data_IF_586852409250
#
_entry.id   IF_586852409250
#
_cell.length_a   1.000
_cell.length_b   1.000
_cell.length_c   1.000
_cell.angle_alpha   90.00
_cell.angle_beta   90.00
_cell.angle_gamma   90.00
#
_symmetry.space_group_name_H-M   'P 1'
#
loop_
_entity.id
_entity.type
_entity.pdbx_description
1 polymer ?
#
# COMPACT_ATOMS: atom_id res chain seq x y z
N UNK A 1 0.47 -17.84 -56.74
CA UNK A 1 -0.15 -17.74 -55.17
C UNK A 1 -1.63 -16.49 -55.61
N UNK A 2 -2.24 -16.67 -55.78
CA UNK A 2 -3.46 -15.64 -56.11
C UNK A 2 -3.12 -14.06 -55.26
N UNK A 3 -3.82 -13.20 -56.03
CA UNK A 3 -3.45 -11.77 -55.60
C UNK A 3 -4.47 -11.69 -54.07
N UNK A 4 -6.09 -13.14 -54.18
CA UNK A 4 -7.08 -13.22 -53.11
C UNK A 4 -5.71 -13.72 -51.72
N UNK A 5 -4.82 -14.71 -52.24
CA UNK A 5 -4.51 -15.49 -50.67
C UNK A 5 -3.92 -14.48 -49.97
N UNK A 6 -3.05 -13.61 -50.83
CA UNK A 6 -1.82 -12.28 -50.44
C UNK A 6 -2.60 -11.40 -49.45
N UNK A 7 -3.47 -11.29 -50.11
CA UNK A 7 -4.88 -10.01 -49.40
C UNK A 7 -5.06 -10.24 -48.00
N UNK A 8 -5.85 -12.04 -48.24
CA UNK A 8 -6.18 -12.37 -46.64
C UNK A 8 -4.73 -12.76 -45.89
N UNK A 9 -3.62 -13.27 -46.21
CA UNK A 9 -2.52 -12.91 -45.16
C UNK A 9 -2.50 -11.96 -44.96
N UNK A 10 -2.01 -10.83 -45.30
CA UNK A 10 -2.00 -9.39 -45.34
C UNK A 10 -2.68 -9.38 -43.99
N UNK A 11 -4.16 -9.30 -44.04
CA UNK A 11 -5.11 -8.90 -43.39
C UNK A 11 -5.22 -9.45 -41.96
N UNK A 12 -4.62 -10.83 -42.17
CA UNK A 12 -4.79 -11.56 -40.89
C UNK A 12 -3.50 -11.55 -40.06
N UNK A 13 -2.37 -10.87 -40.69
CA UNK A 13 -0.95 -10.71 -40.12
C UNK A 13 -1.23 -8.98 -39.49
N UNK A 14 -2.02 -8.25 -39.82
CA UNK A 14 -2.47 -6.75 -39.27
C UNK A 14 -3.72 -7.38 -38.19
N UNK A 15 -4.52 -8.06 -38.02
CA UNK A 15 -4.89 -8.56 -36.92
C UNK A 15 -4.42 -8.96 -35.88
N UNK A 16 -3.53 -9.53 -36.56
CA UNK A 16 -2.63 -10.57 -35.07
C UNK A 16 -2.01 -9.23 -34.42
N UNK A 17 -1.43 -8.47 -35.15
CA UNK A 17 -0.19 -7.61 -34.66
C UNK A 17 -1.41 -6.43 -33.67
N UNK A 18 -2.73 -6.42 -34.37
CA UNK A 18 -3.52 -5.39 -33.71
C UNK A 18 -3.64 -6.17 -32.02
N UNK A 19 -4.09 -7.22 -32.15
CA UNK A 19 -4.43 -7.53 -30.89
C UNK A 19 -3.66 -8.07 -30.34
N UNK A 20 -2.56 -8.36 -30.38
CA UNK A 20 -1.08 -8.03 -29.23
C UNK A 20 -0.47 -6.57 -29.31
N UNK A 21 -0.56 -5.84 -29.75
CA UNK A 21 -0.30 -4.62 -29.19
C UNK A 21 -1.31 -3.93 -28.32
N UNK A 22 -2.43 -4.26 -28.12
CA UNK A 22 -3.75 -4.12 -27.29
C UNK A 22 -3.57 -5.36 -25.90
N UNK A 23 -2.81 -5.84 -25.49
CA UNK A 23 -2.10 -6.25 -24.59
C UNK A 23 -1.46 -4.72 -23.62
N UNK A 24 -2.14 -3.67 -23.18
CA UNK A 24 -1.82 -3.20 -22.57
C UNK A 24 -2.01 -3.42 -21.51
N UNK A 25 -0.97 -3.81 -20.06
CA UNK A 25 -1.34 -3.85 -18.85
C UNK A 25 -2.28 -3.31 -18.03
N UNK A 26 -3.64 -3.72 -17.74
CA UNK A 26 -4.54 -2.62 -17.10
C UNK A 26 -3.45 -2.89 -15.93
N UNK A 27 -2.40 -2.10 -15.80
CA UNK A 27 -2.03 -1.42 -14.26
C UNK A 27 -3.16 -0.81 -13.30
N UNK A 28 -4.08 -1.33 -12.63
CA UNK A 28 -4.25 -1.02 -11.77
C UNK A 28 -4.25 -0.55 -10.41
N UNK A 29 -3.29 -0.04 -10.54
CA UNK A 29 -2.73 1.17 -9.61
C UNK A 29 -3.77 1.84 -9.37
N UNK A 30 -4.46 0.97 -8.14
CA UNK A 30 -4.77 1.84 -7.15
C UNK A 30 -4.79 2.99 -6.82
N UNK A 31 -4.53 3.62 -7.34
CA UNK A 31 -3.89 5.34 -7.11
C UNK A 31 -4.15 5.90 -5.36
N UNK A 32 -3.31 5.30 -4.87
CA UNK A 32 -3.70 6.13 -3.51
C UNK A 32 -4.01 7.48 -3.29
N UNK A 33 -3.61 8.28 -4.25
CA UNK A 33 -3.52 9.94 -4.57
C UNK A 33 -5.48 10.25 -4.75
N UNK A 34 -6.25 8.74 -4.42
CA UNK A 34 -7.94 8.79 -5.01
C UNK A 34 -7.88 8.85 -3.63
N UNK A 35 -7.49 8.55 -2.59
CA UNK A 35 -7.79 8.67 -0.75
C UNK A 35 -7.37 9.32 -0.29
N UNK A 36 -5.61 9.51 -0.51
CA UNK A 36 -5.17 10.13 0.67
C UNK A 36 -4.50 11.66 0.23
N UNK A 37 -4.17 11.92 1.10
CA UNK A 37 -3.06 13.40 0.59
C UNK A 37 -1.83 13.28 0.75
N UNK A 38 -1.10 12.37 -0.80
CA UNK A 38 -0.27 11.86 -0.60
C UNK A 38 0.99 13.04 -0.21
N UNK A 39 0.82 13.94 -0.60
CA UNK A 39 1.71 15.12 -0.52
C UNK A 39 1.70 15.47 1.39
N UNK A 40 1.05 15.01 1.84
CA UNK A 40 0.94 15.53 3.65
C UNK A 40 1.33 14.12 4.44
N UNK A 41 1.87 14.15 5.95
CA UNK A 41 2.12 13.67 6.53
C UNK A 41 2.10 14.68 7.45
N UNK A 42 1.31 12.89 8.48
CA UNK A 42 1.26 12.91 9.58
C UNK A 42 2.47 12.21 10.53
N UNK A 43 2.29 12.44 11.85
CA UNK A 43 2.90 11.73 12.81
C UNK A 43 1.63 11.36 14.26
N UNK A 44 1.73 9.72 13.77
CA UNK A 44 1.34 9.10 14.97
C UNK A 44 1.38 8.21 16.07
N UNK A 45 1.65 8.55 17.59
CA UNK A 45 1.96 8.14 18.61
C UNK A 45 1.08 7.12 19.38
N UNK A 46 1.00 5.92 19.60
CA UNK A 46 0.29 5.30 20.28
C UNK A 46 0.51 3.44 19.73
N UNK A 47 -0.47 2.68 20.64
CA UNK A 47 -0.26 1.31 20.26
C UNK A 47 -1.39 0.57 19.76
N UNK A 48 -0.66 -0.61 19.19
CA UNK A 48 -0.97 -1.75 18.47
C UNK A 48 -2.73 -1.95 18.94
N UNK A 49 -3.68 -1.98 18.18
CA UNK A 49 -4.61 -2.71 18.42
C UNK A 49 -5.38 -4.23 17.93
N UNK A 50 -4.72 -4.04 16.54
CA UNK A 50 -4.90 -5.38 15.49
C UNK A 50 -3.52 -5.06 14.60
N UNK A 51 -3.47 -6.08 13.84
CA UNK A 51 -2.66 -5.93 12.96
C UNK A 51 -3.50 -7.41 12.14
N UNK A 52 -3.79 -6.83 10.84
CA UNK A 52 -3.89 -7.64 9.80
C UNK A 52 -3.45 -8.39 8.46
N UNK A 53 -2.90 -8.81 8.46
CA UNK A 53 -2.11 -9.50 7.61
C UNK A 53 -3.10 -10.49 6.72
N UNK A 54 -3.30 -9.99 5.31
CA UNK A 54 -4.05 -10.02 4.27
C UNK A 54 -3.96 -9.21 3.04
N UNK A 55 -4.17 -9.65 1.95
CA UNK A 55 -4.40 -9.04 0.79
C UNK A 55 -5.19 -8.35 0.55
N UNK A 56 -5.42 -7.21 -0.78
CA UNK A 56 -4.50 -6.93 -1.07
C UNK A 56 -3.28 -5.84 -0.48
N UNK A 57 -3.94 -5.25 0.72
CA UNK A 57 -2.48 -4.54 1.48
C UNK A 57 -3.64 -5.31 3.02
N UNK A 58 -2.20 -5.44 3.56
CA UNK A 58 -2.16 -5.07 5.24
C UNK A 58 -2.35 -4.17 6.02
N UNK A 59 -3.11 -4.24 7.02
CA UNK A 59 -3.87 -3.06 8.07
C UNK A 59 -3.41 -3.27 9.32
N UNK A 60 -2.34 -2.26 9.59
CA UNK A 60 -2.24 -2.17 11.37
C UNK A 60 -2.90 -0.72 11.94
N UNK A 61 -3.94 -1.09 12.95
CA UNK A 61 -4.57 -0.45 13.66
C UNK A 61 -4.04 -0.12 14.71
N UNK A 62 -3.96 1.04 14.98
CA UNK A 62 -3.27 2.06 16.55
C UNK A 62 -4.03 2.86 16.59
N UNK A 63 -4.29 2.81 17.99
CA UNK A 63 -4.82 3.84 19.15
C UNK A 63 -3.95 4.91 19.68
N UNK A 64 -3.82 5.55 19.44
CA UNK A 64 -2.95 6.76 19.52
C UNK A 64 -3.08 8.47 19.11
N UNK A 65 -2.26 9.01 18.92
CA UNK A 65 -2.49 10.49 19.13
C UNK A 65 -1.78 11.46 17.93
N UNK A 66 -1.82 11.94 17.54
CA UNK A 66 -1.50 13.22 16.57
C UNK A 66 0.04 14.21 17.06
N UNK A 67 -0.84 14.80 18.68
CA UNK A 67 -0.60 15.80 19.65
C UNK A 67 -0.57 15.31 20.90
N UNK A 68 0.29 15.68 21.98
CA UNK A 68 0.22 14.72 22.71
C UNK A 68 -1.18 15.96 23.51
N UNK A 69 -2.02 15.30 24.27
CA UNK A 69 -3.09 15.90 25.01
C UNK A 69 -4.37 15.81 24.18
N UNK A 70 -4.22 15.67 22.84
CA UNK A 70 -5.33 15.25 22.11
C UNK A 70 -6.14 13.96 22.49
N UNK A 71 -7.47 13.89 22.27
CA UNK A 71 -8.20 12.71 22.46
C UNK A 71 -7.55 11.50 21.47
N UNK A 72 -7.32 10.20 22.04
CA UNK A 72 -6.65 8.95 21.48
C UNK A 72 -7.93 8.71 20.35
N UNK A 73 -7.55 7.99 19.29
CA UNK A 73 -8.41 7.78 18.23
C UNK A 73 -7.70 6.59 17.50
N UNK A 74 -8.80 5.58 17.09
CA UNK A 74 -8.09 4.26 16.65
C UNK A 74 -7.78 4.85 14.81
N UNK A 75 -6.25 4.60 14.00
CA UNK A 75 -6.11 4.95 12.98
C UNK A 75 -5.57 3.44 12.40
N UNK A 76 -6.39 3.31 11.18
CA UNK A 76 -6.38 2.43 10.25
C UNK A 76 -5.26 2.71 9.47
N UNK A 77 -4.41 2.06 9.82
CA UNK A 77 -3.32 2.25 8.70
C UNK A 77 -2.66 1.19 7.55
N UNK A 78 -3.13 1.81 6.35
CA UNK A 78 -2.65 1.10 5.06
C UNK A 78 -1.84 0.49 4.53
N UNK A 79 -1.10 -0.70 4.61
CA UNK A 79 0.38 -0.72 3.99
C UNK A 79 0.60 -1.15 3.12
N UNK A 80 1.46 -1.98 3.12
CA UNK A 80 2.12 -3.08 1.60
C UNK A 80 1.07 -4.12 1.58
N UNK A 81 1.44 -5.01 0.38
CA UNK A 81 0.84 -6.44 0.27
C UNK A 81 1.41 -7.45 1.25
N UNK A 82 1.16 -8.75 1.44
CA UNK A 82 1.48 -9.35 2.55
C UNK A 82 3.12 -10.05 1.42
N UNK A 83 3.06 -10.30 0.34
CA UNK A 83 3.97 -10.59 -0.65
C UNK A 83 5.46 -9.54 -0.10
N UNK A 84 5.17 -8.22 -0.04
CA UNK A 84 6.09 -7.12 -0.02
C UNK A 84 6.49 -7.58 1.66
N UNK A 85 5.59 -7.72 2.73
CA UNK A 85 6.02 -8.03 4.35
C UNK A 85 6.99 -9.14 4.22
N UNK A 86 6.26 -10.42 3.35
CA UNK A 86 7.10 -11.64 3.71
C UNK A 86 8.60 -11.62 3.23
N UNK A 87 8.48 -10.66 1.94
CA UNK A 87 10.53 -10.28 1.87
C UNK A 87 11.07 -9.67 2.76
N UNK A 88 10.48 -8.85 3.65
CA UNK A 88 11.08 -8.13 4.84
C UNK A 88 11.23 -8.61 5.86
N UNK A 89 10.76 -9.46 5.77
CA UNK A 89 10.81 -10.84 7.12
C UNK A 89 9.46 -10.53 8.17
N UNK A 90 8.40 -9.75 7.90
CA UNK A 90 7.53 -9.47 8.96
C UNK A 90 6.54 -10.59 8.30
N UNK A 91 6.42 -11.28 9.29
CA UNK A 91 5.19 -12.71 9.02
C UNK A 91 4.02 -12.19 9.68
N UNK A 92 2.96 -12.88 10.15
CA UNK A 92 1.83 -12.38 10.52
C UNK A 92 1.44 -11.96 12.32
N UNK A 93 2.34 -12.34 12.65
CA UNK A 93 2.80 -12.47 14.51
C UNK A 93 3.81 -11.19 14.39
N UNK A 94 4.29 -10.64 14.14
CA UNK A 94 5.22 -9.70 13.74
C UNK A 94 5.22 -9.01 14.91
N UNK A 95 3.64 -7.82 14.68
CA UNK A 95 3.13 -6.81 16.08
C UNK A 95 2.08 -7.85 16.71
N UNK A 96 2.23 -7.45 17.39
CA UNK A 96 1.01 -7.61 18.97
C UNK A 96 0.13 -7.01 19.37
N UNK A 97 -0.96 -6.75 19.51
CA UNK A 97 -2.05 -5.89 20.80
C UNK A 97 -0.81 -5.34 21.75
N UNK A 98 -0.73 -3.80 21.85
CA UNK A 98 0.34 -3.27 22.53
C UNK A 98 1.75 -2.95 22.39
N UNK A 99 1.63 -3.69 21.42
CA UNK A 99 3.22 -3.11 20.71
C UNK A 99 3.05 -1.38 20.81
N UNK A 100 3.99 -0.39 21.01
CA UNK A 100 3.56 1.53 21.21
C UNK A 100 5.26 1.16 19.89
N UNK A 101 4.01 2.00 19.27
CA UNK A 101 4.38 2.50 17.55
C UNK A 101 4.86 4.10 17.45
N UNK A 102 5.63 4.42 16.86
CA UNK A 102 5.23 5.74 15.84
C UNK A 102 5.35 5.59 14.76
N UNK A 103 4.10 6.17 13.87
CA UNK A 103 3.96 6.18 12.80
C UNK A 103 4.19 7.60 11.89
N UNK A 104 4.37 7.29 10.86
CA UNK A 104 4.24 8.65 9.44
C UNK A 104 3.27 8.10 8.57
N UNK A 105 2.35 9.04 8.18
CA UNK A 105 2.01 8.63 7.11
C UNK A 105 1.08 9.42 6.54
N UNK A 106 0.31 9.48 5.26
CA UNK A 106 -0.93 9.93 4.52
C UNK A 106 -2.17 10.24 5.37
N UNK A 107 -2.60 11.46 5.30
CA UNK A 107 -3.83 11.59 6.04
C UNK A 107 -4.83 10.99 4.85
N UNK A 108 -6.57 10.78 5.40
CA UNK A 108 -6.85 10.75 4.65
C UNK A 108 -7.81 12.02 4.28
N UNK A 109 -8.09 12.30 2.63
CA UNK A 109 -8.66 13.24 2.05
C UNK A 109 -10.45 13.78 2.81
N UNK A 110 -10.76 12.72 3.30
CA UNK A 110 -11.97 12.93 4.15
C UNK A 110 -11.45 13.24 5.66
N UNK A 111 -11.02 14.38 6.69
CA UNK A 111 -10.51 14.62 7.71
C UNK A 111 -11.70 13.97 8.69
N UNK A 112 -12.52 12.91 8.48
CA UNK A 112 -13.58 12.53 9.89
C UNK A 112 -13.12 10.57 9.24
N UNK A 113 -12.42 10.74 8.18
CA UNK A 113 -11.78 9.10 8.15
C UNK A 113 -10.79 8.99 8.26
N UNK A 114 -10.47 8.44 9.79
CA UNK A 114 -9.17 8.01 10.40
C UNK A 114 -8.08 7.04 9.73
N UNK A 115 -8.67 6.61 8.51
CA UNK A 115 -8.12 5.52 7.44
C UNK A 115 -6.64 6.94 7.01
N UNK A 116 -5.43 6.01 7.35
CA UNK A 116 -4.24 6.87 6.59
C UNK A 116 -2.93 5.67 5.43
N UNK A 117 -2.57 6.27 4.64
CA UNK A 117 -1.66 5.37 4.04
C UNK A 117 -0.15 5.47 5.11
N UNK A 118 0.27 4.38 5.22
CA UNK A 118 1.84 4.45 5.96
C UNK A 118 3.00 4.68 5.09
N UNK A 119 3.62 5.26 5.93
CA UNK A 119 5.23 5.95 4.78
C UNK A 119 6.45 5.42 6.02
N UNK A 120 6.26 5.62 6.85
CA UNK A 120 7.18 5.22 8.13
C UNK A 120 6.60 4.84 9.07
N UNK A 121 7.30 3.71 9.63
CA UNK A 121 7.02 3.53 11.06
C UNK A 121 8.39 2.52 11.97
N UNK A 122 8.28 2.93 13.39
CA UNK A 122 9.07 2.81 14.04
C UNK A 122 8.23 2.27 15.34
N UNK A 123 8.90 0.76 16.03
CA UNK A 123 8.82 0.01 17.21
C UNK A 123 9.32 0.79 18.27
N UNK A 124 8.91 1.13 19.17
CA UNK A 124 9.41 1.98 20.52
C UNK A 124 10.75 0.78 21.02
N UNK A 125 9.85 -0.31 21.63
CA UNK A 125 10.32 -1.51 22.45
C UNK A 125 12.48 -1.76 22.20
N UNK A 126 12.33 -1.99 20.74
CA UNK A 126 13.71 -2.24 20.23
C UNK A 126 14.13 -1.45 19.28
N UNK A 127 13.02 -0.38 18.57
CA UNK A 127 13.78 0.28 17.68
C UNK A 127 14.10 -0.12 16.11
N UNK A 128 12.94 -0.93 16.19
CA UNK A 128 12.75 -1.63 14.49
C UNK A 128 12.47 -0.70 13.90
N UNK A 129 12.36 -0.34 12.56
CA UNK A 129 12.33 0.74 11.86
C UNK A 129 11.66 0.17 10.51
N UNK A 130 10.57 0.37 9.45
CA UNK A 130 10.40 0.27 8.24
C UNK A 130 9.78 1.99 8.11
N UNK A 131 10.39 1.76 6.40
CA UNK A 131 10.16 2.74 5.25
C UNK A 131 9.34 2.80 3.99
N UNK A 132 8.77 3.35 3.71
CA UNK A 132 7.84 2.98 2.74
C UNK A 132 8.61 3.76 1.38
N UNK A 133 8.70 2.56 0.38
CA UNK A 133 9.61 2.76 -0.74
C UNK A 133 10.26 1.71 -0.81
N UNK A 134 11.19 1.24 -1.50
CA UNK A 134 11.35 -0.21 -2.24
C UNK A 134 12.61 -0.64 -0.79
N UNK A 135 11.61 -1.21 -0.03
CA UNK A 135 12.40 -2.10 1.06
C UNK A 135 13.51 -1.65 1.50
N UNK A 136 13.77 -1.08 2.28
CA UNK A 136 14.92 -0.81 3.51
C UNK A 136 14.35 -1.11 4.87
N UNK A 137 14.56 -2.26 5.35
CA UNK A 137 14.17 -2.77 7.24
C UNK A 137 15.61 -2.20 7.56
N UNK A 138 16.51 -1.70 7.96
CA UNK A 138 17.15 -1.34 8.98
C UNK A 138 17.03 -1.62 10.42
#
# INVERSE_FOLDING_TARGET
MNRIWKAIAFVGVAVGIAVWTSRTPLLAHHSFAVYYLESDTIEIEGDVVEFQYKNPHAWIFVQGTERPGDPQKIYAAEWVSVSQLDRAGISKNFFRPGDSLRIWASPNKNPTDNRVRLKRMERRSDGWRWVGGRGETR
#
